data_IF_165928100185
#
_entry.id   IF_165928100185
#
_cell.length_a   1.000
_cell.length_b   1.000
_cell.length_c   1.000
_cell.angle_alpha   90.00
_cell.angle_beta   90.00
_cell.angle_gamma   90.00
#
_symmetry.space_group_name_H-M   'P 1'
#
loop_
_entity.id
_entity.type
_entity.pdbx_description
1 polymer ?
#
# COMPACT_ATOMS: atom_id res chain seq x y z
N UNK A 1 5.53 3.02 -20.38
CA UNK A 1 5.66 3.77 -19.68
C UNK A 1 4.19 4.69 -18.57
N UNK A 2 3.29 4.83 -19.98
CA UNK A 2 2.12 6.05 -19.33
C UNK A 2 0.78 5.20 -18.36
N UNK A 3 1.13 3.57 -18.81
CA UNK A 3 0.13 2.35 -18.07
C UNK A 3 0.83 2.13 -16.84
N UNK A 4 2.16 1.82 -16.73
CA UNK A 4 2.81 1.70 -15.38
C UNK A 4 2.05 2.73 -14.03
N UNK A 5 2.74 3.88 -14.22
CA UNK A 5 2.10 4.81 -13.41
C UNK A 5 0.70 4.98 -12.89
N UNK A 6 -0.30 4.16 -13.56
CA UNK A 6 -1.77 4.57 -13.50
C UNK A 6 -1.64 3.45 -12.23
N UNK A 7 -0.83 2.07 -12.71
CA UNK A 7 -1.03 0.64 -11.38
C UNK A 7 -0.51 1.36 -10.23
N UNK A 8 0.41 1.79 -10.18
CA UNK A 8 1.14 2.63 -9.28
C UNK A 8 0.61 3.39 -8.24
N UNK A 9 -0.23 4.62 -8.69
CA UNK A 9 -1.39 5.16 -8.73
C UNK A 9 -2.24 4.94 -7.68
N UNK A 10 -2.91 3.70 -8.69
CA UNK A 10 -3.99 2.74 -7.66
C UNK A 10 -3.39 2.09 -6.57
N UNK A 11 -2.62 1.46 -6.57
CA UNK A 11 -1.78 0.71 -5.64
C UNK A 11 -1.46 1.52 -4.22
N UNK A 12 -0.99 2.34 -4.39
CA UNK A 12 -1.05 3.93 -3.19
C UNK A 12 -1.87 4.18 -2.65
N UNK A 13 -3.16 4.40 -3.76
CA UNK A 13 -4.59 4.87 -3.15
C UNK A 13 -4.81 3.75 -2.38
N UNK A 14 -5.82 2.45 -3.04
CA UNK A 14 -5.79 1.27 -1.93
C UNK A 14 -4.76 1.32 -0.95
N UNK A 15 -3.86 1.47 -0.65
CA UNK A 15 -2.92 1.39 0.31
C UNK A 15 -3.17 2.57 1.38
N UNK A 16 -3.01 3.47 1.18
CA UNK A 16 -3.63 4.90 1.88
C UNK A 16 -5.09 4.60 2.74
N UNK A 17 -6.08 3.97 1.82
CA UNK A 17 -7.13 3.86 2.55
C UNK A 17 -7.52 2.23 3.32
N UNK A 18 -6.47 1.92 3.42
CA UNK A 18 -6.52 0.73 4.42
C UNK A 18 -6.98 -0.18 3.56
N UNK A 19 -7.25 -0.56 2.25
CA UNK A 19 -7.93 -1.77 1.60
C UNK A 19 -7.63 -2.31 0.58
N UNK A 20 -5.63 -2.07 0.89
CA UNK A 20 -4.83 -2.80 0.02
C UNK A 20 -4.29 -4.35 0.89
N UNK A 21 -4.91 -4.97 1.01
CA UNK A 21 -4.57 -6.48 1.25
C UNK A 21 -3.69 -7.37 0.34
N UNK A 22 -2.17 -7.62 0.92
CA UNK A 22 -1.64 -8.41 0.15
C UNK A 22 -1.61 -9.98 0.59
N UNK A 23 -2.21 -11.03 0.19
CA UNK A 23 -2.49 -11.98 0.48
C UNK A 23 -1.25 -12.71 0.94
N UNK A 24 -0.73 -12.98 2.35
CA UNK A 24 -0.09 -14.07 2.56
C UNK A 24 -0.21 -15.32 2.09
N UNK A 25 1.43 -16.18 1.74
CA UNK A 25 1.26 -17.28 1.32
C UNK A 25 0.80 -18.22 2.27
N UNK A 26 0.08 -18.14 3.23
CA UNK A 26 -0.29 -19.04 3.73
C UNK A 26 -1.88 -18.92 4.26
N UNK A 27 -2.73 -17.84 3.60
CA UNK A 27 -3.41 -17.42 4.17
C UNK A 27 -4.82 -17.95 3.17
N UNK A 28 -4.59 -18.65 2.07
CA UNK A 28 -5.73 -19.43 1.30
C UNK A 28 -6.95 -20.31 1.95
N UNK A 29 -6.31 -21.01 3.57
CA UNK A 29 -6.96 -21.56 4.24
C UNK A 29 -7.59 -20.96 5.11
N UNK A 30 -8.84 -20.73 4.98
CA UNK A 30 -9.88 -20.12 5.96
C UNK A 30 -11.31 -20.25 5.51
N UNK A 31 -11.97 -21.89 6.25
CA UNK A 31 -13.09 -21.96 6.35
C UNK A 31 -13.04 -22.99 7.77
N UNK A 32 -13.79 -22.74 9.12
CA UNK A 32 -14.67 -22.65 9.16
C UNK A 32 -15.35 -21.52 9.64
N UNK A 33 -16.85 -20.47 8.74
CA UNK A 33 -17.39 -19.90 9.42
C UNK A 33 -18.39 -20.14 10.86
N UNK A 34 -18.38 -21.01 11.08
CA UNK A 34 -19.01 -21.73 12.12
C UNK A 34 -18.27 -21.23 13.38
N UNK A 35 -16.68 -21.37 13.51
CA UNK A 35 -16.14 -21.26 14.73
C UNK A 35 -15.58 -19.94 14.89
N UNK A 36 -15.88 -18.96 14.04
CA UNK A 36 -15.91 -17.66 14.10
C UNK A 36 -16.88 -17.21 14.47
N UNK A 37 -18.14 -17.32 14.13
CA UNK A 37 -19.27 -16.79 14.32
C UNK A 37 -19.95 -17.48 15.86
N UNK A 38 -19.73 -18.43 16.13
CA UNK A 38 -19.41 -19.03 17.78
C UNK A 38 -18.54 -18.41 18.79
N UNK A 39 -17.67 -17.99 18.44
CA UNK A 39 -16.57 -16.90 18.96
C UNK A 39 -16.79 -15.56 19.11
N UNK A 40 -17.70 -14.98 17.92
CA UNK A 40 -18.31 -13.50 17.92
C UNK A 40 -19.18 -13.67 18.98
N UNK A 41 -20.53 -14.49 19.38
CA UNK A 41 -21.39 -14.81 19.73
C UNK A 41 -21.12 -15.07 21.27
N UNK A 42 -19.82 -15.44 22.01
CA UNK A 42 -19.44 -15.38 23.10
C UNK A 42 -19.10 -13.88 23.87
N UNK A 43 -19.08 -13.03 22.49
CA UNK A 43 -18.35 -11.43 23.14
C UNK A 43 -20.23 -10.17 22.64
N UNK A 44 -21.10 -11.08 22.59
CA UNK A 44 -22.26 -10.54 22.46
C UNK A 44 -22.09 -10.09 20.92
N UNK A 45 -21.29 -10.45 19.90
CA UNK A 45 -21.36 -9.90 18.96
C UNK A 45 -22.28 -11.13 17.73
N UNK A 46 -23.09 -10.38 16.51
CA UNK A 46 -23.43 -11.39 15.11
C UNK A 46 -22.13 -10.70 14.08
N UNK A 47 -21.82 -11.76 13.27
CA UNK A 47 -21.51 -11.11 11.50
C UNK A 47 -21.96 -10.20 11.28
N UNK A 48 -21.99 -9.57 10.20
CA UNK A 48 -22.60 -8.68 9.18
C UNK A 48 -23.77 -9.91 8.25
N UNK A 49 -24.27 -9.73 7.47
CA UNK A 49 -24.62 -10.53 6.57
C UNK A 49 -24.00 -10.02 5.51
N UNK A 50 -23.71 -10.67 4.65
CA UNK A 50 -22.33 -10.58 3.37
C UNK A 50 -22.66 -9.72 2.32
N UNK A 51 -24.51 -9.69 2.43
CA UNK A 51 -24.66 -8.56 1.66
C UNK A 51 -24.70 -6.98 2.29
N UNK A 52 -24.10 -6.86 3.20
CA UNK A 52 -24.00 -5.71 4.07
C UNK A 52 -22.60 -5.51 4.27
N UNK A 53 -21.82 -6.21 3.36
CA UNK A 53 -20.22 -6.34 3.83
C UNK A 53 -19.86 -6.25 1.82
N UNK A 54 -18.83 -4.68 2.09
CA UNK A 54 -18.45 -4.24 0.88
C UNK A 54 -17.39 -5.31 0.68
N UNK A 55 -17.69 -6.21 -0.85
CA UNK A 55 -16.55 -7.10 -1.23
C UNK A 55 -15.42 -6.52 -1.81
N UNK A 56 -14.35 -6.66 -1.52
CA UNK A 56 -12.69 -5.87 -1.87
C UNK A 56 -12.82 -6.24 -3.25
N UNK A 57 -12.14 -5.56 -4.19
CA UNK A 57 -12.05 -5.97 -5.49
C UNK A 57 -10.85 -6.13 -5.60
N UNK A 58 -10.30 -7.11 -6.01
CA UNK A 58 -9.02 -7.61 -6.62
C UNK A 58 -8.38 -6.29 -7.90
N UNK A 59 -6.92 -6.54 -7.01
CA UNK A 59 -6.09 -5.56 -7.45
C UNK A 59 -5.30 -6.00 -8.13
N UNK A 60 -4.97 -6.26 -9.52
CA UNK A 60 -3.53 -6.69 -9.95
C UNK A 60 -2.31 -5.54 -10.03
N UNK A 61 -1.46 -5.52 -9.70
CA UNK A 61 0.08 -4.95 -9.87
C UNK A 61 0.63 -5.57 -10.74
N UNK A 62 1.15 -4.73 -12.00
CA UNK A 62 2.42 -5.55 -13.07
C UNK A 62 3.24 -5.62 -12.30
N UNK A 63 4.62 -7.00 -13.03
CA UNK A 63 5.57 -7.40 -12.56
C UNK A 63 6.71 -6.21 -12.56
N UNK A 64 6.49 -5.16 -13.30
CA UNK A 64 7.67 -4.10 -13.38
C UNK A 64 7.21 -2.98 -12.46
N UNK A 65 5.74 -3.24 -12.05
CA UNK A 65 5.67 -2.21 -10.68
C UNK A 65 6.22 -2.96 -9.61
N UNK A 66 6.23 -3.87 -9.37
CA UNK A 66 6.87 -4.55 -7.98
C UNK A 66 7.89 -4.34 -7.61
N UNK A 67 8.71 -3.91 -8.26
CA UNK A 67 10.14 -3.18 -7.36
C UNK A 67 9.61 -2.05 -7.19
N UNK A 68 9.13 -1.05 -7.62
CA UNK A 68 8.88 0.40 -7.16
C UNK A 68 7.95 0.40 -5.88
N UNK A 69 6.99 -0.52 -5.75
CA UNK A 69 6.04 -1.10 -5.07
C UNK A 69 6.63 -1.56 -3.66
N UNK A 70 8.07 -2.25 -3.80
CA UNK A 70 8.52 -2.93 -2.87
C UNK A 70 9.30 -1.82 -2.52
N UNK A 71 10.09 -0.85 -2.70
CA UNK A 71 10.83 0.16 -2.54
C UNK A 71 10.02 1.25 -1.71
N UNK A 72 8.89 1.47 -2.44
CA UNK A 72 7.89 2.29 -1.21
C UNK A 72 7.08 1.89 -0.19
N UNK A 73 7.05 0.68 0.11
CA UNK A 73 6.74 0.00 1.82
C UNK A 73 7.59 0.23 2.55
N UNK A 74 8.76 -0.04 1.96
CA UNK A 74 10.15 0.10 2.74
C UNK A 74 10.48 1.78 3.12
N UNK A 75 10.29 2.77 2.64
CA UNK A 75 10.28 4.06 2.92
C UNK A 75 9.17 4.91 3.48
N UNK A 76 7.96 4.05 4.12
CA UNK A 76 7.10 4.37 4.67
C UNK A 76 6.98 5.51 5.75
N UNK A 77 8.43 5.28 6.65
CA UNK A 77 8.42 5.67 7.70
C UNK A 77 9.72 7.46 7.66
N UNK A 78 9.43 7.16 5.91
CA UNK A 78 10.68 8.54 5.86
C UNK A 78 9.76 9.78 5.12
N UNK A 79 8.48 9.86 5.69
CA UNK A 79 8.13 11.17 5.88
C UNK A 79 8.59 12.51 6.21
N UNK A 80 8.79 13.45 5.56
CA UNK A 80 9.00 14.94 6.15
C UNK A 80 7.52 15.53 6.38
N UNK A 81 7.84 16.14 7.80
CA UNK A 81 6.14 16.53 8.65
C UNK A 81 6.24 18.14 8.62
N UNK A 82 5.24 18.73 8.41
CA UNK A 82 5.21 20.21 8.82
C UNK A 82 5.14 20.44 10.05
N UNK A 83 4.69 21.78 10.63
CA UNK A 83 4.48 22.06 12.11
C UNK A 83 3.44 21.90 12.93
N UNK A 84 2.38 21.37 11.58
CA UNK A 84 1.11 20.80 12.33
C UNK A 84 1.12 19.05 12.32
N UNK A 85 2.12 18.49 11.59
CA UNK A 85 2.42 16.67 11.94
C UNK A 85 2.42 16.68 11.12
N UNK A 86 1.70 17.42 9.95
CA UNK A 86 0.99 17.14 8.69
C UNK A 86 2.08 16.70 7.47
N UNK A 87 2.13 15.35 7.09
CA UNK A 87 2.88 14.82 5.77
C UNK A 87 2.96 15.73 4.51
N UNK A 88 4.36 16.40 4.26
CA UNK A 88 4.54 17.28 2.69
C UNK A 88 4.93 16.28 2.04
N UNK A 89 5.99 15.33 2.13
CA UNK A 89 6.67 14.51 1.42
C UNK A 89 7.70 13.75 1.53
N UNK A 90 8.31 12.66 1.31
CA UNK A 90 9.39 12.03 1.50
C UNK A 90 10.60 12.82 1.50
N UNK A 91 11.45 12.14 2.57
CA UNK A 91 12.36 13.14 2.42
C UNK A 91 13.77 11.77 1.54
N UNK A 92 13.92 12.34 0.21
CA UNK A 92 14.73 11.64 -1.11
C UNK A 92 15.94 11.30 -0.03
N UNK A 93 16.69 12.06 0.52
CA UNK A 93 17.96 11.64 1.01
C UNK A 93 17.69 10.15 1.67
N UNK A 94 17.01 9.82 2.29
CA UNK A 94 16.61 8.65 3.18
C UNK A 94 16.15 7.77 1.92
N UNK A 95 15.21 8.23 1.38
CA UNK A 95 15.17 7.09 -0.07
C UNK A 95 16.33 6.87 -0.47
N UNK A 96 17.18 7.88 -1.21
CA UNK A 96 18.39 7.32 -1.73
C UNK A 96 19.23 6.22 -0.54
N UNK A 97 19.08 6.47 0.60
CA UNK A 97 20.20 5.58 1.33
C UNK A 97 19.65 4.56 1.35
N UNK A 98 17.80 4.59 1.42
CA UNK A 98 17.46 2.52 1.25
C UNK A 98 17.92 2.23 -0.03
N UNK A 99 18.13 3.10 -1.15
CA UNK A 99 18.59 1.84 -2.32
C UNK A 99 19.42 1.38 -1.93
N UNK A 100 21.12 2.85 -1.74
CA UNK A 100 21.85 2.60 -1.46
C UNK A 100 21.96 0.55 -0.24
N UNK A 101 21.10 0.60 0.31
CA UNK A 101 21.38 -0.58 1.55
C UNK A 101 21.25 -1.43 0.39
N UNK A 102 20.05 -1.33 -0.18
CA UNK A 102 19.52 -2.58 -1.04
C UNK A 102 20.17 -2.60 -2.03
N UNK A 103 21.24 -2.48 -2.44
CA UNK A 103 22.51 -2.62 -3.46
C UNK A 103 21.61 -2.37 -4.96
N UNK A 104 20.92 -1.65 -5.14
CA UNK A 104 19.81 -1.21 -5.78
C UNK A 104 20.87 -0.83 -7.17
N UNK A 105 21.06 -1.26 -8.47
CA UNK A 105 22.03 -0.41 -9.47
C UNK A 105 21.42 0.91 -10.13
N UNK A 106 22.77 1.10 -10.72
CA UNK A 106 22.60 2.69 -10.80
C UNK A 106 21.34 3.16 -12.03
N UNK A 107 21.46 2.12 -12.88
CA UNK A 107 20.28 2.28 -14.09
C UNK A 107 19.26 1.93 -13.63
N UNK A 108 18.94 1.13 -12.71
CA UNK A 108 17.05 1.09 -11.99
C UNK A 108 16.68 2.12 -11.19
N UNK A 109 17.86 2.94 -10.32
CA UNK A 109 17.39 3.80 -9.74
C UNK A 109 16.54 5.22 -10.23
N UNK A 110 16.58 5.49 -11.29
CA UNK A 110 15.62 6.80 -12.09
C UNK A 110 13.99 6.23 -12.26
N UNK A 111 14.45 4.84 -12.95
CA UNK A 111 12.51 4.46 -12.82
C UNK A 111 11.78 4.15 -11.74
N UNK A 112 12.60 3.53 -10.63
CA UNK A 112 12.29 3.35 -9.05
C UNK A 112 12.22 4.60 -8.81
N UNK A 113 12.43 5.65 -8.69
CA UNK A 113 12.58 6.55 -8.38
C UNK A 113 11.61 7.89 -8.57
N UNK A 114 11.37 7.42 -9.64
CA UNK A 114 10.19 8.32 -10.54
C UNK A 114 8.73 7.82 -9.87
N UNK A 115 9.04 6.24 -10.15
CA UNK A 115 7.47 5.54 -9.42
C UNK A 115 7.28 5.76 -8.37
N UNK A 116 8.03 6.14 -6.83
CA UNK A 116 8.14 6.18 -5.96
C UNK A 116 7.43 7.31 -5.68
N UNK A 117 7.81 9.36 -6.47
CA UNK A 117 7.09 9.53 -6.92
C UNK A 117 5.89 9.89 -7.26
N UNK A 118 5.61 9.08 -7.97
CA UNK A 118 3.72 8.52 -8.42
C UNK A 118 3.19 8.23 -7.31
N UNK A 119 3.15 7.54 -6.59
CA UNK A 119 2.99 7.02 -5.46
C UNK A 119 3.03 7.85 -4.10
N UNK A 120 4.26 8.56 -3.95
CA UNK A 120 3.75 9.99 -3.09
C UNK A 120 2.62 10.74 -3.38
N UNK A 121 2.86 11.53 -4.40
CA UNK A 121 1.56 12.01 -4.89
C UNK A 121 0.28 11.64 -4.95
N UNK A 122 0.23 10.60 -4.99
CA UNK A 122 -1.00 9.83 -4.75
C UNK A 122 -1.54 9.43 -3.18
N UNK A 123 -0.69 9.46 -2.72
CA UNK A 123 -0.76 9.53 -1.11
C UNK A 123 -0.88 10.64 -0.29
N UNK A 124 -0.73 11.78 -0.61
CA UNK A 124 -0.76 13.05 -0.72
C UNK A 124 -2.26 13.00 -0.59
N UNK A 125 -2.13 13.24 -2.57
CA UNK A 125 -3.84 13.76 -2.71
C UNK A 125 -4.84 13.14 -2.01
N UNK A 126 -4.66 11.58 -1.80
CA UNK A 126 -5.55 11.16 -1.00
C UNK A 126 -6.23 11.08 0.54
N UNK A 127 -4.90 11.67 0.99
CA UNK A 127 -5.00 11.75 2.81
C UNK A 127 -5.23 13.74 2.64
N UNK A 128 -4.78 14.34 1.70
CA UNK A 128 -5.46 15.78 1.73
C UNK A 128 -5.86 16.03 0.50
N UNK A 129 -7.15 16.12 0.31
CA UNK A 129 -7.93 16.41 -1.18
C UNK A 129 -8.21 18.04 -0.76
N UNK A 130 -7.87 18.68 -1.96
CA UNK A 130 -8.07 20.11 -2.21
C UNK A 130 -9.47 20.28 -2.16
#
# INVERSE_FOLDING_TARGET
MFGEGKKLLRAAQLQVRGHLRVPGADEDEAEPEDEVSKALAVWGLQAADPEDVTVEEEFYLWPECVPTFQLWNVVQTQWREDVSGRRTGLDYAGLKACMDMQQIPDDERAALFWGVRVMERAALKEWYPR
#
